data_IF_744227437160
#
_entry.id   IF_744227437160
#
_cell.length_a   1.000
_cell.length_b   1.000
_cell.length_c   1.000
_cell.angle_alpha   90.00
_cell.angle_beta   90.00
_cell.angle_gamma   90.00
#
_symmetry.space_group_name_H-M   'P 1'
#
loop_
_entity.id
_entity.type
_entity.pdbx_description
1 polymer ?
#
# COMPACT_ATOMS: atom_id res chain seq x y z
N UNK A 1 40.56 -14.37 -4.85
CA UNK A 1 39.99 -13.78 -3.86
C UNK A 1 39.96 -12.31 -3.67
N UNK A 2 39.44 -11.53 -4.00
CA UNK A 2 38.95 -10.36 -3.35
C UNK A 2 38.74 -9.72 -2.31
N UNK A 3 39.88 -9.10 -1.78
CA UNK A 3 40.74 -8.83 -0.30
C UNK A 3 39.12 -8.22 -0.16
N UNK A 4 38.51 -8.84 1.15
CA UNK A 4 37.44 -8.68 1.22
C UNK A 4 37.62 -6.98 2.46
N UNK A 5 37.48 -5.76 1.54
CA UNK A 5 37.63 -4.44 2.81
C UNK A 5 36.23 -4.65 3.44
N UNK A 6 37.11 -4.50 4.42
CA UNK A 6 36.04 -4.44 5.62
C UNK A 6 35.17 -2.90 5.60
N UNK A 7 33.74 -2.69 4.70
CA UNK A 7 33.16 -1.56 4.89
C UNK A 7 33.12 -1.01 6.02
N UNK A 8 33.38 -1.29 7.68
CA UNK A 8 32.78 -0.63 8.58
C UNK A 8 34.30 -0.11 9.01
N UNK A 9 35.01 -0.11 8.31
CA UNK A 9 36.43 0.99 8.77
C UNK A 9 36.86 1.87 7.77
N UNK A 10 36.87 3.04 8.12
CA UNK A 10 37.23 4.55 7.49
C UNK A 10 38.49 4.76 7.92
N UNK A 11 39.13 3.69 7.86
CA UNK A 11 40.92 4.49 8.13
C UNK A 11 41.91 4.70 6.69
N UNK A 12 41.01 3.69 6.02
CA UNK A 12 41.83 4.14 4.58
C UNK A 12 41.03 5.42 3.50
N UNK A 13 40.19 5.84 3.97
CA UNK A 13 39.88 6.72 3.36
C UNK A 13 40.92 7.91 3.11
N UNK A 14 40.88 8.58 1.95
CA UNK A 14 41.57 10.08 1.74
C UNK A 14 40.97 11.23 2.48
N UNK A 15 41.58 12.22 2.46
CA UNK A 15 41.33 13.58 3.43
C UNK A 15 40.02 13.75 2.55
N UNK A 16 38.92 13.74 1.58
CA UNK A 16 38.36 14.67 0.79
C UNK A 16 37.08 13.65 0.73
N UNK A 17 37.48 12.27 0.62
CA UNK A 17 36.36 11.05 1.03
C UNK A 17 35.73 10.94 2.41
N UNK A 18 36.76 11.62 3.17
CA UNK A 18 36.48 11.69 4.69
C UNK A 18 35.76 12.74 5.27
N UNK A 19 36.43 13.97 4.80
CA UNK A 19 35.04 15.18 5.06
C UNK A 19 33.91 15.47 4.39
N UNK A 20 33.75 14.68 3.34
CA UNK A 20 32.36 14.67 2.79
C UNK A 20 31.52 13.28 3.43
N UNK A 21 31.72 12.66 3.78
CA UNK A 21 31.39 11.34 4.45
C UNK A 21 31.29 12.18 5.41
N UNK A 22 32.06 12.72 6.62
CA UNK A 22 31.48 13.58 7.93
C UNK A 22 30.55 14.92 7.41
N UNK A 23 30.64 15.09 6.52
CA UNK A 23 29.58 16.57 6.00
C UNK A 23 28.21 15.72 5.92
N UNK A 24 28.06 14.34 5.33
CA UNK A 24 26.56 13.66 5.02
C UNK A 24 26.17 12.76 6.37
N UNK A 25 27.34 12.82 7.43
CA UNK A 25 26.91 12.28 8.88
C UNK A 25 26.80 13.30 9.36
N UNK A 26 26.61 14.64 9.24
CA UNK A 26 26.42 15.57 10.02
C UNK A 26 24.79 15.94 9.64
N UNK A 27 24.61 15.85 8.71
CA UNK A 27 23.17 16.25 7.53
C UNK A 27 22.33 15.58 8.45
N UNK A 28 22.44 14.34 8.47
CA UNK A 28 21.80 12.68 9.09
C UNK A 28 21.70 12.98 10.57
N UNK A 29 22.73 13.29 11.20
CA UNK A 29 22.33 13.66 12.48
C UNK A 29 21.54 14.83 12.95
N UNK A 30 21.36 16.08 12.06
CA UNK A 30 20.88 17.09 12.40
C UNK A 30 18.83 16.22 11.75
N UNK A 31 19.02 15.36 11.03
CA UNK A 31 17.74 15.07 10.56
C UNK A 31 16.75 14.17 11.54
N UNK A 32 17.57 13.27 12.07
CA UNK A 32 17.65 12.03 13.14
C UNK A 32 18.10 12.20 14.61
N UNK A 33 18.44 13.65 15.12
CA UNK A 33 19.13 13.74 16.23
C UNK A 33 20.00 12.86 16.84
N UNK A 34 20.41 12.25 16.23
CA UNK A 34 21.69 11.35 16.44
C UNK A 34 23.19 11.63 16.87
N UNK A 35 24.51 11.04 16.93
CA UNK A 35 25.83 11.82 16.86
C UNK A 35 26.83 10.87 16.75
N UNK A 36 26.24 10.68 15.28
CA UNK A 36 27.61 9.89 14.70
C UNK A 36 28.60 10.12 14.31
N UNK A 37 29.74 10.21 14.12
CA UNK A 37 31.33 10.45 13.88
C UNK A 37 31.58 9.10 12.17
N UNK A 38 33.30 9.10 11.76
CA UNK A 38 33.65 8.65 11.38
C UNK A 38 34.75 8.08 12.10
N UNK A 39 34.52 7.97 13.26
CA UNK A 39 35.41 6.85 14.21
C UNK A 39 34.75 5.85 14.46
N UNK A 40 35.74 4.83 14.34
CA UNK A 40 35.98 3.55 14.71
C UNK A 40 34.33 2.81 14.86
N UNK A 41 34.01 2.73 16.32
CA UNK A 41 32.92 2.27 16.95
C UNK A 41 31.46 3.12 16.63
N UNK A 42 31.58 4.77 16.52
CA UNK A 42 30.97 5.88 15.83
C UNK A 42 30.46 4.91 14.65
N UNK A 43 30.92 4.80 13.58
CA UNK A 43 30.47 4.69 12.46
C UNK A 43 30.29 3.31 12.38
N UNK A 44 30.25 2.27 13.12
CA UNK A 44 29.76 1.29 13.03
C UNK A 44 28.40 1.12 13.29
N UNK A 45 28.13 2.04 14.53
CA UNK A 45 26.71 2.35 14.98
C UNK A 45 26.19 3.46 14.03
N UNK A 46 26.69 4.63 13.37
CA UNK A 46 25.78 5.01 12.34
C UNK A 46 25.54 3.70 11.43
N UNK A 47 26.41 2.71 10.69
CA UNK A 47 25.96 1.55 9.62
C UNK A 47 24.97 0.86 10.07
N UNK A 48 24.71 0.67 11.04
CA UNK A 48 23.86 0.03 11.87
C UNK A 48 22.30 0.34 12.12
N UNK A 49 22.57 1.99 12.38
CA UNK A 49 21.13 2.32 12.33
C UNK A 49 20.71 2.42 10.84
N UNK A 50 21.66 3.33 9.90
CA UNK A 50 21.05 3.46 8.33
C UNK A 50 20.68 2.19 7.75
N UNK A 51 21.10 1.22 8.10
CA UNK A 51 20.75 0.00 8.39
C UNK A 51 19.11 -0.84 8.31
N UNK A 52 18.93 -0.27 9.46
CA UNK A 52 17.61 -0.51 10.48
C UNK A 52 16.72 0.69 10.34
N UNK A 53 16.91 1.75 9.42
CA UNK A 53 16.12 3.02 9.17
C UNK A 53 15.70 2.96 7.78
N UNK A 54 16.79 2.08 7.37
CA UNK A 54 16.14 1.21 5.53
C UNK A 54 15.20 0.11 5.67
N UNK A 55 15.41 -0.64 6.69
CA UNK A 55 14.65 -1.69 6.72
C UNK A 55 13.12 -1.21 6.86
N UNK A 56 13.12 0.10 8.11
CA UNK A 56 11.85 0.34 8.55
C UNK A 56 11.57 1.76 7.84
N UNK A 57 11.49 1.16 6.56
CA UNK A 57 11.50 2.68 5.86
C UNK A 57 11.22 4.08 6.10
N UNK A 58 12.22 4.70 6.93
CA UNK A 58 12.39 6.08 7.25
C UNK A 58 14.03 6.32 6.48
N UNK A 59 14.28 5.57 5.40
CA UNK A 59 15.29 5.86 4.45
C UNK A 59 14.63 5.52 3.32
N UNK A 60 14.38 6.11 2.09
CA UNK A 60 13.91 6.05 0.97
C UNK A 60 14.49 5.30 0.24
N UNK A 61 15.88 5.96 -0.28
CA UNK A 61 16.88 5.72 -0.97
C UNK A 61 18.07 5.88 0.16
N UNK A 62 19.05 5.11 -0.72
CA UNK A 62 20.43 4.70 -0.33
C UNK A 62 21.78 4.66 -1.20
N UNK A 63 22.63 5.46 -1.75
CA UNK A 63 23.93 5.31 -1.71
C UNK A 63 24.91 4.89 -1.66
N UNK A 64 25.05 3.33 -2.39
CA UNK A 64 25.90 2.61 -2.20
C UNK A 64 27.16 2.44 -2.97
N UNK A 65 28.73 1.83 -2.38
CA UNK A 65 29.52 1.33 -3.17
C UNK A 65 30.00 0.28 -3.29
N UNK A 66 29.67 -0.78 -2.49
CA UNK A 66 30.32 -1.90 -1.77
C UNK A 66 29.12 -2.37 -1.03
N UNK A 67 29.20 -1.50 0.30
CA UNK A 67 28.19 -1.74 1.44
C UNK A 67 26.98 -2.08 1.23
N UNK A 68 26.12 -3.39 1.54
CA UNK A 68 24.96 -3.49 1.74
C UNK A 68 24.57 -4.41 0.13
N UNK A 69 25.60 -4.37 -0.44
CA UNK A 69 25.54 -5.29 -1.86
C UNK A 69 25.24 -6.66 -1.20
N UNK A 70 26.08 -7.06 -0.09
CA UNK A 70 26.28 -8.51 0.73
C UNK A 70 25.66 -8.54 2.00
N UNK A 71 24.96 -9.60 2.43
CA UNK A 71 24.01 -9.38 3.65
C UNK A 71 23.26 -8.90 4.21
N UNK A 72 23.03 -7.81 3.79
CA UNK A 72 21.73 -6.97 4.07
C UNK A 72 20.75 -7.23 3.35
N UNK A 73 19.05 -7.59 4.18
CA UNK A 73 18.21 -7.94 4.28
C UNK A 73 17.21 -7.11 4.33
N UNK A 74 16.30 -6.66 3.33
CA UNK A 74 15.26 -6.02 3.06
C UNK A 74 14.38 -6.57 2.81
N UNK A 75 13.08 -7.20 2.94
CA UNK A 75 11.72 -7.54 2.41
C UNK A 75 10.59 -6.87 1.67
N UNK A 76 11.75 -5.35 2.48
CA UNK A 76 10.29 -4.20 1.67
C UNK A 76 11.38 -3.47 0.63
N UNK A 77 12.54 -4.25 0.63
CA UNK A 77 13.43 -3.12 -1.09
C UNK A 77 12.97 -3.82 -2.13
N UNK A 78 12.38 -2.90 -3.08
CA UNK A 78 11.97 -3.65 -4.33
C UNK A 78 12.85 -3.34 -5.53
N UNK A 79 13.47 -1.85 -5.44
CA UNK A 79 14.49 -1.70 -6.47
C UNK A 79 15.64 -1.53 -6.09
N UNK A 80 16.70 -1.62 -7.49
CA UNK A 80 18.34 -1.47 -7.09
C UNK A 80 18.86 -0.37 -8.52
N UNK A 81 18.81 0.45 -8.12
CA UNK A 81 19.66 1.67 -9.30
C UNK A 81 21.05 1.20 -9.40
N UNK A 82 21.26 0.84 -10.87
CA UNK A 82 22.79 0.38 -10.65
C UNK A 82 23.76 1.32 -11.80
N UNK A 83 24.78 2.16 -11.48
CA UNK A 83 25.76 2.74 -12.10
C UNK A 83 27.14 1.64 -12.12
N UNK A 84 27.20 0.76 -11.79
CA UNK A 84 28.36 0.02 -11.42
C UNK A 84 28.92 -1.10 -12.52
N UNK A 85 29.91 -1.51 -12.68
CA UNK A 85 30.41 -2.50 -13.51
C UNK A 85 30.28 -3.79 -12.49
N UNK A 86 28.82 -4.13 -12.11
CA UNK A 86 28.69 -5.48 -11.39
C UNK A 86 29.28 -6.66 -12.35
N UNK A 87 29.90 -8.02 -11.63
CA UNK A 87 30.15 -8.95 -12.52
C UNK A 87 30.07 -9.91 -11.73
N UNK A 88 29.68 -11.10 -12.61
CA UNK A 88 29.15 -12.96 -12.00
C UNK A 88 28.84 -12.85 -10.43
N UNK A 89 29.46 -13.35 -10.18
CA UNK A 89 28.75 -13.78 -8.21
C UNK A 89 28.34 -12.49 -6.93
N UNK A 90 29.17 -10.97 -7.59
CA UNK A 90 28.32 -9.80 -7.18
C UNK A 90 27.34 -9.12 -8.02
N UNK A 91 27.20 -9.52 -9.31
CA UNK A 91 25.73 -9.27 -10.15
C UNK A 91 24.62 -9.64 -9.05
N UNK A 92 24.34 -11.02 -9.26
CA UNK A 92 23.67 -12.22 -8.22
C UNK A 92 23.26 -11.54 -7.36
N UNK A 93 24.60 -11.55 -6.35
CA UNK A 93 23.90 -11.10 -4.81
C UNK A 93 23.60 -9.58 -4.89
N UNK A 94 23.90 -8.91 -5.29
CA UNK A 94 23.40 -7.32 -5.81
C UNK A 94 22.04 -7.39 -5.78
N UNK A 95 21.43 -8.32 -7.34
CA UNK A 95 20.29 -8.53 -7.55
C UNK A 95 19.29 -9.08 -6.51
N UNK A 96 20.08 -10.00 -6.04
CA UNK A 96 19.28 -10.84 -4.74
C UNK A 96 19.21 -9.95 -3.94
N UNK A 97 19.20 -8.72 -3.32
CA UNK A 97 18.73 -8.09 -2.90
C UNK A 97 17.42 -7.25 -3.17
N UNK A 98 16.94 -7.40 -4.01
CA UNK A 98 15.43 -6.93 -4.39
C UNK A 98 14.55 -7.91 -4.19
N UNK A 99 14.95 -9.26 -4.70
CA UNK A 99 13.92 -10.12 -5.01
C UNK A 99 13.17 -10.77 -3.39
N UNK A 100 13.46 -10.10 -2.21
CA UNK A 100 12.88 -11.10 -0.92
C UNK A 100 11.31 -11.00 -1.08
N UNK A 101 10.84 -12.46 -1.20
CA UNK A 101 9.02 -11.93 -0.75
C UNK A 101 8.54 -11.21 0.36
N UNK A 102 7.52 -10.77 0.49
CA UNK A 102 6.85 -9.81 1.12
C UNK A 102 5.66 -10.60 0.92
N UNK A 103 4.75 -9.83 -0.11
CA UNK A 103 3.31 -10.74 0.10
C UNK A 103 3.46 -10.62 -1.48
N UNK A 104 1.89 -10.73 -1.83
CA UNK A 104 1.37 -10.72 -3.30
C UNK A 104 1.34 -9.72 -4.27
N UNK A 105 1.70 -8.97 -3.92
CA UNK A 105 2.33 -7.35 -4.41
C UNK A 105 3.72 -7.16 -4.91
N UNK A 106 4.44 -8.03 -4.33
CA UNK A 106 6.07 -7.46 -4.88
C UNK A 106 6.13 -8.97 -4.85
N UNK A 107 5.89 -9.01 -6.71
CA UNK A 107 5.97 -10.01 -7.68
C UNK A 107 7.88 -10.55 -7.57
N UNK A 108 8.43 -9.53 -7.55
CA UNK A 108 9.77 -9.32 -8.49
C UNK A 108 10.91 -8.12 -8.18
N UNK A 109 11.91 -8.11 -7.98
CA UNK A 109 12.62 -7.20 -7.95
C UNK A 109 13.27 -6.40 -9.39
N UNK A 110 13.05 -5.00 -9.62
CA UNK A 110 13.49 -3.99 -10.13
C UNK A 110 14.80 -3.68 -10.60
N UNK A 111 15.46 -4.11 -11.35
CA UNK A 111 17.38 -3.88 -11.04
C UNK A 111 16.83 -2.67 -12.68
N UNK A 112 17.29 -1.28 -12.39
CA UNK A 112 17.36 0.03 -13.54
C UNK A 112 18.98 -0.13 -13.49
N UNK A 113 18.90 -0.59 -14.54
CA UNK A 113 20.79 -0.22 -15.35
C UNK A 113 20.98 1.20 -15.94
N UNK A 114 21.92 1.69 -15.86
CA UNK A 114 22.35 2.63 -16.70
C UNK A 114 23.84 2.71 -17.18
N UNK A 115 24.16 1.49 -17.34
CA UNK A 115 25.38 0.62 -17.90
C UNK A 115 24.82 -0.54 -18.58
N UNK A 116 24.96 -0.68 -20.02
CA UNK A 116 24.75 -2.49 -20.06
C UNK A 116 25.53 -2.94 -19.66
N UNK A 117 25.07 -3.84 -18.81
CA UNK A 117 24.89 -5.05 -18.36
C UNK A 117 24.66 -6.01 -18.72
N UNK A 118 23.34 -6.20 -19.53
CA UNK A 118 22.28 -7.44 -19.97
C UNK A 118 23.50 -8.64 -20.32
N UNK A 119 24.49 -8.73 -21.40
CA UNK A 119 25.87 -9.86 -21.69
C UNK A 119 25.93 -10.21 -20.09
N UNK A 120 26.90 -9.83 -18.71
CA UNK A 120 26.87 -10.19 -17.95
C UNK A 120 26.20 -10.79 -16.74
N UNK A 121 24.58 -9.91 -17.30
CA UNK A 121 23.67 -10.45 -16.84
C UNK A 121 23.43 -12.05 -16.96
N UNK A 122 23.24 -12.58 -18.63
CA UNK A 122 23.14 -13.45 -19.69
C UNK A 122 24.18 -14.60 -18.98
N UNK A 123 25.46 -14.22 -18.84
CA UNK A 123 26.90 -15.05 -18.52
C UNK A 123 26.28 -15.23 -16.98
N UNK A 124 26.37 -14.54 -16.48
CA UNK A 124 25.98 -14.63 -14.74
C UNK A 124 25.10 -15.80 -14.53
N UNK A 125 24.00 -15.79 -15.27
CA UNK A 125 22.83 -16.64 -14.84
C UNK A 125 22.89 -17.95 -15.77
N UNK A 126 23.90 -17.90 -17.06
CA UNK A 126 23.93 -19.01 -17.34
C UNK A 126 25.31 -20.04 -16.97
N UNK A 127 25.87 -19.48 -15.82
CA UNK A 127 27.09 -20.18 -14.54
C UNK A 127 26.56 -20.73 -13.38
N UNK A 128 25.59 -19.97 -13.17
CA UNK A 128 24.49 -20.54 -12.12
C UNK A 128 22.81 -21.54 -12.08
N UNK A 129 22.47 -21.58 -13.73
CA UNK A 129 21.75 -22.51 -14.08
C UNK A 129 21.55 -23.26 -15.32
N UNK A 130 20.50 -23.38 -15.30
CA UNK A 130 21.10 -24.17 -16.98
C UNK A 130 20.64 -23.12 -18.01
N UNK A 131 20.64 -23.79 -19.07
CA UNK A 131 20.95 -22.33 -20.52
C UNK A 131 19.36 -22.09 -20.41
N UNK A 132 18.75 -22.75 -20.41
CA UNK A 132 16.91 -22.73 -20.30
C UNK A 132 16.39 -21.90 -19.15
N UNK A 133 17.45 -22.17 -18.14
CA UNK A 133 17.43 -21.21 -16.85
C UNK A 133 16.95 -19.91 -16.85
N UNK A 134 17.77 -19.15 -17.89
CA UNK A 134 17.58 -17.39 -18.43
C UNK A 134 16.09 -17.11 -18.03
N UNK A 135 15.40 -17.66 -19.00
CA UNK A 135 13.59 -17.67 -18.83
C UNK A 135 13.21 -17.29 -17.48
N UNK A 136 13.75 -18.34 -16.54
CA UNK A 136 12.94 -18.70 -15.04
C UNK A 136 13.16 -17.52 -14.08
N UNK A 137 14.38 -17.23 -14.56
CA UNK A 137 15.69 -15.69 -13.57
C UNK A 137 14.95 -14.42 -14.02
N UNK A 138 14.97 -14.30 -15.22
CA UNK A 138 14.34 -13.17 -15.74
C UNK A 138 12.80 -13.24 -16.37
N UNK A 139 12.65 -12.06 -15.59
CA UNK A 139 10.80 -11.61 -16.34
C UNK A 139 10.93 -11.63 -17.54
N UNK A 140 10.04 -12.02 -18.49
CA UNK A 140 9.73 -12.14 -19.84
C UNK A 140 9.05 -10.79 -20.23
N UNK A 141 9.21 -10.38 -21.33
CA UNK A 141 9.06 -9.44 -21.87
C UNK A 141 7.39 -8.82 -21.68
N UNK A 142 6.95 -7.62 -22.18
CA UNK A 142 6.10 -6.70 -21.98
C UNK A 142 5.22 -7.61 -22.40
N UNK A 143 5.45 -7.58 -24.01
CA UNK A 143 4.54 -8.84 -25.11
C UNK A 143 4.42 -9.62 -24.50
N UNK A 144 5.27 -10.94 -23.84
CA UNK A 144 4.68 -11.93 -23.75
C UNK A 144 3.38 -12.32 -22.82
N UNK A 145 3.79 -10.88 -21.28
CA UNK A 145 2.86 -10.78 -20.27
C UNK A 145 1.22 -10.40 -21.26
N UNK A 146 1.75 -9.50 -22.13
CA UNK A 146 0.24 -8.38 -22.57
C UNK A 146 -0.82 -9.63 -23.47
N UNK A 147 0.57 -9.98 -24.49
CA UNK A 147 -0.40 -11.26 -25.36
C UNK A 147 -0.58 -12.34 -25.42
N UNK A 148 0.32 -13.16 -24.57
CA UNK A 148 0.40 -14.85 -24.53
C UNK A 148 1.92 -14.81 -24.67
N UNK A 149 2.06 -16.09 -24.42
CA UNK A 149 3.50 -16.92 -25.32
C UNK A 149 3.35 -18.28 -25.03
N UNK A 150 4.18 -18.80 -26.22
CA UNK A 150 4.10 -20.27 -25.87
C UNK A 150 5.81 -20.80 -25.02
N UNK A 151 6.09 -21.75 -24.40
CA UNK A 151 6.95 -22.13 -23.47
C UNK A 151 7.63 -23.33 -24.34
N UNK A 152 9.39 -23.27 -24.01
CA UNK A 152 10.12 -24.31 -24.28
C UNK A 152 9.13 -25.90 -24.77
N UNK A 153 8.09 -26.23 -24.17
CA UNK A 153 7.32 -27.17 -24.04
C UNK A 153 5.89 -27.14 -25.18
N UNK A 154 5.89 -26.12 -25.76
CA UNK A 154 5.01 -25.75 -26.73
C UNK A 154 3.37 -25.55 -26.12
N UNK A 155 3.10 -25.44 -24.92
CA UNK A 155 2.39 -24.97 -23.87
C UNK A 155 2.21 -23.39 -23.74
N UNK A 156 1.21 -23.04 -24.75
CA UNK A 156 0.33 -21.84 -24.56
C UNK A 156 0.12 -21.00 -23.12
N UNK A 157 0.46 -19.69 -22.69
CA UNK A 157 0.49 -19.19 -21.79
C UNK A 157 -0.34 -18.43 -21.69
N UNK A 158 -1.86 -17.98 -21.24
CA UNK A 158 -2.33 -16.94 -21.66
C UNK A 158 -1.85 -15.70 -21.10
N UNK A 159 -2.09 -14.37 -22.17
CA UNK A 159 -1.69 -13.17 -21.99
C UNK A 159 -2.86 -12.36 -21.26
N UNK A 160 -2.46 -10.85 -20.97
CA UNK A 160 -3.68 -10.42 -20.19
C UNK A 160 -4.64 -9.58 -21.09
N UNK A 161 -4.75 -9.88 -22.49
CA UNK A 161 -5.28 -9.97 -23.71
C UNK A 161 -6.47 -10.84 -23.68
N UNK A 162 -5.79 -11.73 -23.83
CA UNK A 162 -6.85 -13.50 -23.21
C UNK A 162 -7.48 -13.47 -21.96
N UNK A 163 -7.44 -13.35 -20.93
CA UNK A 163 -7.88 -13.17 -19.59
C UNK A 163 -8.68 -12.06 -19.62
N UNK A 164 -8.49 -11.23 -19.87
CA UNK A 164 -9.36 -9.78 -19.84
C UNK A 164 -10.75 -10.44 -21.05
N UNK A 165 -10.83 -11.03 -22.37
CA UNK A 165 -11.01 -11.20 -23.00
C UNK A 165 -11.84 -12.67 -22.41
N UNK A 166 -11.80 -12.91 -21.82
CA UNK A 166 -12.50 -14.41 -21.14
C UNK A 166 -13.38 -13.87 -19.90
N UNK A 167 -12.25 -12.96 -19.07
CA UNK A 167 -13.11 -11.97 -18.34
C UNK A 167 -14.94 -11.57 -18.60
N UNK A 168 -14.76 -10.54 -19.75
CA UNK A 168 -15.68 -10.43 -20.18
C UNK A 168 -16.86 -11.14 -21.47
N UNK A 169 -16.25 -12.47 -21.95
CA UNK A 169 -17.33 -13.25 -22.00
C UNK A 169 -18.04 -14.23 -21.47
N UNK A 170 -16.94 -14.81 -20.12
CA UNK A 170 -17.75 -15.61 -19.16
C UNK A 170 -18.56 -14.72 -17.60
N UNK A 171 -18.01 -13.72 -18.29
CA UNK A 171 -18.94 -12.63 -16.86
C UNK A 171 -19.54 -11.26 -17.38
N UNK A 172 -20.01 -11.41 -18.55
CA UNK A 172 -20.44 -9.76 -18.87
C UNK A 172 -20.65 -8.66 -17.70
N UNK A 173 -20.54 -8.09 -17.63
CA UNK A 173 -20.94 -6.59 -16.72
C UNK A 173 -22.54 -6.53 -16.95
N UNK A 174 -22.86 -6.85 -18.02
CA UNK A 174 -24.43 -7.15 -18.02
C UNK A 174 -25.18 -8.02 -16.90
N UNK A 175 -24.87 -8.63 -16.46
CA UNK A 175 -25.13 -9.91 -15.61
C UNK A 175 -24.90 -9.39 -14.50
N UNK A 176 -26.11 -9.10 -13.83
CA UNK A 176 -26.16 -8.34 -12.23
C UNK A 176 -25.58 -9.41 -11.31
N UNK A 177 -25.74 -10.61 -11.28
CA UNK A 177 -24.74 -11.34 -10.22
C UNK A 177 -24.41 -12.55 -10.67
N UNK A 178 -22.94 -13.22 -10.68
CA UNK A 178 -22.69 -14.26 -10.71
C UNK A 178 -23.05 -15.51 -9.60
N UNK A 179 -24.02 -15.90 -10.46
CA UNK A 179 -24.75 -17.50 -9.94
C UNK A 179 -24.05 -18.73 -10.17
N UNK A 180 -24.33 -19.77 -8.77
CA UNK A 180 -23.46 -20.79 -8.54
C UNK A 180 -22.30 -21.14 -8.76
N UNK A 181 -22.00 -21.87 -7.33
CA UNK A 181 -20.89 -22.10 -6.59
C UNK A 181 -19.29 -21.76 -7.72
N UNK A 182 -19.74 -22.90 -8.66
CA UNK A 182 -18.66 -22.85 -9.33
C UNK A 182 -18.26 -21.70 -10.54
N UNK A 183 -19.15 -21.28 -10.45
CA UNK A 183 -19.05 -19.99 -11.50
C UNK A 183 -18.38 -18.64 -10.91
N UNK A 184 -18.52 -19.05 -9.43
CA UNK A 184 -18.18 -18.28 -8.58
C UNK A 184 -16.33 -18.47 -8.13
N UNK A 185 -15.85 -19.62 -8.03
CA UNK A 185 -15.02 -20.01 -8.29
C UNK A 185 -14.48 -20.18 -9.11
N UNK A 186 -14.40 -19.74 -10.10
CA UNK A 186 -13.94 -19.85 -11.84
C UNK A 186 -13.66 -18.18 -12.03
N UNK A 187 -14.39 -17.25 -11.76
CA UNK A 187 -14.29 -16.22 -11.34
C UNK A 187 -13.45 -15.39 -10.40
N UNK A 188 -13.26 -15.90 -9.64
CA UNK A 188 -12.61 -15.49 -8.10
C UNK A 188 -11.10 -16.06 -8.78
N UNK A 189 -10.64 -17.08 -9.21
CA UNK A 189 -9.52 -17.30 -9.77
C UNK A 189 -9.35 -16.33 -10.91
N UNK A 190 -10.27 -16.61 -11.72
CA UNK A 190 -9.53 -15.09 -12.99
C UNK A 190 -9.31 -14.12 -12.90
N UNK A 191 -9.92 -13.33 -12.14
CA UNK A 191 -10.03 -12.43 -11.48
C UNK A 191 -8.79 -12.39 -10.55
N UNK A 192 -8.47 -12.90 -9.79
CA UNK A 192 -6.98 -13.06 -9.11
C UNK A 192 -6.21 -13.00 -9.69
N UNK A 193 -6.07 -13.68 -10.53
CA UNK A 193 -4.84 -13.96 -12.24
C UNK A 193 -5.06 -12.55 -12.83
N UNK A 194 -5.81 -12.08 -12.88
CA UNK A 194 -6.01 -10.66 -13.65
C UNK A 194 -5.50 -9.60 -12.84
N UNK A 195 -5.51 -9.54 -11.95
CA UNK A 195 -4.81 -8.45 -10.52
C UNK A 195 -3.36 -9.25 -10.28
N UNK A 196 -3.07 -9.79 -10.52
CA UNK A 196 -1.45 -10.30 -10.44
C UNK A 196 -0.66 -9.77 -11.83
N UNK A 197 -1.63 -10.35 -12.68
CA UNK A 197 -1.43 -9.61 -14.22
C UNK A 197 -1.05 -8.00 -14.33
N UNK A 198 -2.50 -7.59 -14.14
CA UNK A 198 -2.04 -5.99 -13.90
C UNK A 198 -0.79 -5.71 -13.25
N UNK A 199 -0.70 -5.99 -11.67
CA UNK A 199 0.23 -5.43 -11.43
C UNK A 199 1.63 -5.68 -11.45
N UNK A 200 1.81 -6.74 -12.73
CA UNK A 200 3.05 -6.85 -13.48
C UNK A 200 3.20 -5.58 -14.13
N UNK A 201 2.22 -5.46 -15.18
CA UNK A 201 1.99 -4.95 -16.00
C UNK A 201 2.33 -3.25 -15.79
N UNK A 202 1.91 -2.86 -14.90
CA UNK A 202 2.24 -1.45 -14.20
C UNK A 202 3.64 -1.26 -14.62
N UNK A 203 4.65 -2.46 -14.08
CA UNK A 203 5.79 -1.95 -14.14
C UNK A 203 6.65 -1.68 -15.36
N UNK A 204 5.84 -2.02 -16.58
CA UNK A 204 6.06 -1.68 -17.80
C UNK A 204 5.95 -0.37 -18.22
N UNK A 205 6.62 0.75 -18.61
CA UNK A 205 6.17 1.74 -19.47
C UNK A 205 5.42 1.56 -20.54
N UNK A 206 5.28 0.76 -21.20
CA UNK A 206 4.71 0.38 -22.52
C UNK A 206 2.94 0.03 -21.67
N UNK A 207 2.70 -0.82 -20.85
CA UNK A 207 1.50 -0.60 -20.34
C UNK A 207 0.43 0.59 -20.15
N UNK A 208 0.88 1.88 -19.63
CA UNK A 208 -0.19 2.86 -19.73
C UNK A 208 -0.42 3.28 -21.05
N UNK A 209 -1.53 3.54 -21.32
CA UNK A 209 -2.50 4.01 -22.04
C UNK A 209 -2.78 2.57 -22.76
N UNK A 210 -2.54 1.28 -22.58
CA UNK A 210 -2.79 -0.24 -23.15
C UNK A 210 -3.59 -0.74 -21.99
N UNK A 211 -4.10 -0.18 -21.30
CA UNK A 211 -5.50 -0.95 -20.53
C UNK A 211 -6.64 -1.12 -21.63
N UNK A 212 -6.49 -2.56 -21.58
CA UNK A 212 -8.05 -3.03 -22.54
C UNK A 212 -9.58 -2.84 -21.92
N UNK A 213 -9.30 -2.85 -20.34
CA UNK A 213 -10.64 -2.80 -19.55
C UNK A 213 -10.55 -1.41 -18.96
N UNK A 214 -11.53 -0.33 -19.24
CA UNK A 214 -12.10 0.89 -18.89
C UNK A 214 -11.58 1.01 -17.52
N UNK A 215 -11.74 1.81 -16.64
CA UNK A 215 -10.76 1.86 -15.06
C UNK A 215 -12.63 1.61 -14.41
N UNK A 216 -13.96 2.30 -15.05
CA UNK A 216 -14.94 1.88 -14.85
C UNK A 216 -15.31 -0.01 -14.57
N UNK A 217 -15.08 -0.13 -15.56
CA UNK A 217 -15.80 -1.36 -15.83
C UNK A 217 -14.58 -2.60 -15.15
N UNK A 218 -13.22 -2.48 -14.87
CA UNK A 218 -12.17 -3.08 -14.05
C UNK A 218 -12.79 -2.55 -12.45
N UNK A 219 -12.93 -1.41 -12.07
CA UNK A 219 -13.74 -1.35 -10.06
C UNK A 219 -14.65 -2.04 -10.39
N UNK A 220 -16.26 -2.25 -11.72
CA UNK A 220 -17.02 -2.85 -11.66
C UNK A 220 -16.78 -4.61 -11.19
N UNK A 221 -15.75 -4.97 -11.90
CA UNK A 221 -15.23 -6.33 -11.64
C UNK A 221 -14.55 -6.44 -10.16
N UNK A 222 -13.81 -5.55 -9.71
CA UNK A 222 -13.37 -5.66 -8.76
C UNK A 222 -14.15 -5.71 -7.46
N UNK A 223 -15.64 -4.78 -7.46
CA UNK A 223 -16.71 -4.91 -6.65
C UNK A 223 -17.15 -6.26 -6.47
N UNK A 224 -17.67 -6.92 -7.55
CA UNK A 224 -18.25 -8.35 -7.54
C UNK A 224 -16.62 -9.33 -6.82
N UNK A 225 -15.92 -8.76 -7.07
CA UNK A 225 -15.09 -10.11 -6.16
C UNK A 225 -14.83 -9.62 -5.13
N UNK A 226 -14.97 -8.02 -4.45
CA UNK A 226 -15.19 -8.01 -3.39
C UNK A 226 -16.24 -8.66 -2.37
N UNK A 227 -17.83 -8.64 -3.12
CA UNK A 227 -18.51 -9.03 -2.63
C UNK A 227 -18.51 -10.36 -2.32
N UNK A 228 -18.20 -11.39 -3.50
CA UNK A 228 -18.19 -12.59 -3.48
C UNK A 228 -16.96 -13.01 -1.93
N UNK A 229 -15.65 -12.28 -2.02
CA UNK A 229 -14.78 -12.79 -1.13
C UNK A 229 -15.69 -12.18 0.50
N UNK A 230 -16.46 -11.36 0.52
CA UNK A 230 -17.47 -11.29 1.88
C UNK A 230 -18.10 -12.19 2.02
N UNK A 231 -19.11 -12.41 0.80
CA UNK A 231 -19.83 -13.95 0.78
C UNK A 231 -19.24 -15.35 1.28
N UNK A 232 -17.99 -15.44 1.05
CA UNK A 232 -17.73 -16.55 1.43
C UNK A 232 -17.03 -16.82 2.30
N UNK A 233 -16.42 -15.71 2.89
CA UNK A 233 -15.98 -15.42 4.63
C UNK A 233 -16.39 -15.74 5.55
N UNK A 234 -18.08 -15.17 4.84
CA UNK A 234 -19.02 -15.40 6.21
C UNK A 234 -20.03 -16.68 5.87
N UNK A 235 -19.48 -17.46 5.03
CA UNK A 235 -20.12 -18.67 5.29
C UNK A 235 -19.41 -19.59 6.46
N UNK A 236 -20.06 -20.07 7.68
CA UNK A 236 -19.70 -20.50 8.86
C UNK A 236 -19.16 -22.25 8.44
N UNK A 237 -18.14 -22.41 9.06
CA UNK A 237 -17.84 -23.96 9.05
C UNK A 237 -18.77 -24.45 9.82
N UNK A 238 -20.39 -25.00 9.43
CA UNK A 238 -21.39 -25.81 9.56
C UNK A 238 -21.94 -26.25 8.70
N UNK A 239 -22.10 -27.35 8.01
CA UNK A 239 -22.64 -28.40 7.50
C UNK A 239 -22.32 -28.83 6.48
N UNK A 240 -22.15 -30.31 6.98
CA UNK A 240 -21.63 -31.50 5.66
C UNK A 240 -21.91 -30.80 4.28
N UNK A 241 -21.22 -30.37 3.40
CA UNK A 241 -20.46 -30.62 2.43
C UNK A 241 -19.30 -30.42 2.57
N UNK A 242 -18.13 -31.26 1.09
CA UNK A 242 -17.02 -31.96 1.14
C UNK A 242 -16.48 -30.19 1.48
N UNK A 243 -14.96 -30.60 1.96
CA UNK A 243 -13.92 -29.37 2.26
C UNK A 243 -13.30 -28.76 0.92
N UNK A 244 -14.04 -27.93 -0.04
CA UNK A 244 -14.33 -27.41 -1.34
C UNK A 244 -13.72 -25.89 -1.14
N UNK A 245 -13.29 -25.53 0.26
CA UNK A 245 -13.19 -24.10 0.45
C UNK A 245 -12.06 -23.85 0.99
N UNK A 246 -11.11 -24.79 0.98
CA UNK A 246 -9.95 -24.58 1.64
C UNK A 246 -9.04 -24.15 0.40
N UNK A 247 -9.57 -24.33 -1.22
CA UNK A 247 -8.80 -23.94 -2.54
C UNK A 247 -8.69 -22.93 -3.29
N UNK A 248 -9.89 -21.83 -2.10
CA UNK A 248 -9.84 -20.30 -3.11
C UNK A 248 -9.18 -19.11 -2.22
N UNK A 249 -7.87 -18.45 -2.59
CA UNK A 249 -7.08 -17.75 -1.94
C UNK A 249 -7.31 -16.59 -2.61
N UNK A 250 -8.24 -15.24 -2.23
CA UNK A 250 -8.13 -14.02 -2.42
C UNK A 250 -6.77 -12.99 -2.43
N UNK A 251 -6.92 -12.41 -3.37
CA UNK A 251 -5.66 -11.30 -3.54
C UNK A 251 -6.27 -10.13 -2.96
N UNK A 252 -6.27 -10.51 -1.63
CA UNK A 252 -6.52 -9.45 -0.46
C UNK A 252 -5.29 -8.06 -0.56
N UNK A 253 -4.26 -8.54 -0.70
CA UNK A 253 -3.26 -7.15 -0.67
C UNK A 253 -3.12 -6.49 -1.56
N UNK A 254 -3.66 -6.97 -3.11
CA UNK A 254 -3.86 -6.30 -4.41
C UNK A 254 -4.87 -5.79 -4.09
N UNK A 255 -5.88 -6.27 -3.84
CA UNK A 255 -6.91 -4.73 -3.75
C UNK A 255 -6.78 -4.34 -2.77
N UNK A 256 -6.24 -4.34 -1.42
CA UNK A 256 -5.87 -2.93 -0.56
C UNK A 256 -4.70 -1.63 -1.25
N UNK A 257 -3.93 -2.22 -2.57
CA UNK A 257 -3.43 -1.54 -3.03
C UNK A 257 -4.20 -0.35 -4.06
N UNK A 258 -5.35 -1.31 -4.96
CA UNK A 258 -6.40 -0.64 -5.73
C UNK A 258 -7.26 -0.02 -4.77
N UNK A 259 -7.28 0.15 -3.55
CA UNK A 259 -8.26 0.48 -2.45
C UNK A 259 -8.37 1.87 -3.16
N UNK A 260 -9.72 2.11 -3.31
CA UNK A 260 -10.14 3.59 -3.47
C UNK A 260 -9.81 4.29 -2.26
N UNK A 261 -8.88 5.34 -2.36
CA UNK A 261 -8.40 5.84 -1.28
C UNK A 261 -9.37 7.10 -1.09
N UNK A 262 -8.98 8.14 -0.12
CA UNK A 262 -9.69 10.17 -0.74
C UNK A 262 -9.82 10.42 -1.69
N UNK A 263 -8.42 10.27 -2.22
CA UNK A 263 -7.79 10.85 -3.19
C UNK A 263 -8.38 10.19 -4.56
N UNK A 264 -8.55 9.41 -4.73
CA UNK A 264 -9.60 8.42 -5.98
C UNK A 264 -10.48 8.85 -6.24
N UNK A 265 -11.43 9.06 -4.84
CA UNK A 265 -13.01 9.40 -4.48
C UNK A 265 -13.10 11.09 -5.31
N UNK A 266 -11.98 11.78 -4.49
CA UNK A 266 -11.98 13.30 -4.63
C UNK A 266 -11.79 13.63 -6.24
N UNK A 267 -11.19 12.75 -7.06
CA UNK A 267 -10.75 12.83 -8.52
C UNK A 267 -12.05 12.56 -9.04
N UNK A 268 -12.94 11.28 -8.67
CA UNK A 268 -14.12 11.40 -9.57
C UNK A 268 -15.33 12.84 -8.74
N UNK A 269 -14.98 13.13 -7.76
CA UNK A 269 -16.01 13.96 -6.84
C UNK A 269 -15.44 15.55 -8.27
N UNK A 270 -14.33 15.56 -8.91
CA UNK A 270 -13.61 16.68 -9.58
C UNK A 270 -14.21 16.25 -11.12
N UNK A 271 -14.31 15.59 -11.41
CA UNK A 271 -15.27 14.58 -12.56
C UNK A 271 -16.56 15.18 -12.61
N UNK A 272 -17.21 14.79 -11.16
CA UNK A 272 -18.33 15.07 -11.39
C UNK A 272 -18.72 16.79 -11.20
N UNK A 273 -18.11 17.26 -10.81
CA UNK A 273 -18.07 18.71 -10.69
C UNK A 273 -18.09 19.41 -11.66
N UNK A 274 -16.79 18.75 -12.41
CA UNK A 274 -16.64 19.28 -13.78
C UNK A 274 -17.51 19.11 -14.80
N UNK A 275 -18.61 17.90 -14.66
CA UNK A 275 -19.69 17.70 -15.56
C UNK A 275 -20.98 18.75 -14.90
N UNK A 276 -20.70 19.55 -14.14
CA UNK A 276 -21.89 21.09 -13.28
C UNK A 276 -22.79 20.08 -12.35
N UNK A 277 -22.13 18.97 -11.95
CA UNK A 277 -23.02 18.35 -11.25
C UNK A 277 -24.32 17.23 -11.53
N UNK A 278 -24.45 17.31 -13.44
CA UNK A 278 -25.23 16.74 -14.08
C UNK A 278 -25.20 15.00 -14.37
N UNK A 279 -24.08 14.71 -13.95
CA UNK A 279 -23.74 13.04 -14.59
C UNK A 279 -23.69 12.44 -13.42
N UNK A 280 -25.44 11.91 -13.33
CA UNK A 280 -25.54 10.73 -12.30
C UNK A 280 -24.60 9.67 -12.35
N UNK A 281 -24.29 9.23 -13.39
CA UNK A 281 -23.33 7.97 -13.69
C UNK A 281 -22.27 8.12 -12.83
N UNK A 282 -21.69 8.92 -12.76
CA UNK A 282 -20.11 9.76 -12.01
C UNK A 282 -20.86 9.30 -10.07
N UNK A 283 -22.19 10.45 -9.52
CA UNK A 283 -22.14 9.91 -8.49
C UNK A 283 -22.88 8.82 -8.42
N UNK A 284 -23.39 7.77 -8.60
CA UNK A 284 -23.42 6.00 -8.77
C UNK A 284 -22.17 5.56 -8.37
N UNK A 285 -21.15 6.13 -9.16
CA UNK A 285 -19.93 5.16 -9.31
C UNK A 285 -19.26 5.55 -8.16
N UNK A 286 -19.22 7.05 -7.41
CA UNK A 286 -18.78 7.55 -5.91
C UNK A 286 -19.56 6.36 -4.97
N UNK A 287 -20.85 6.00 -4.74
CA UNK A 287 -21.37 5.72 -3.66
C UNK A 287 -21.09 4.21 -3.55
N UNK A 288 -21.10 3.50 -5.11
CA UNK A 288 -20.31 2.18 -5.23
C UNK A 288 -19.13 2.22 -4.76
N UNK A 289 -18.18 3.22 -5.11
CA UNK A 289 -16.79 2.96 -4.68
C UNK A 289 -16.55 3.09 -2.94
N UNK A 290 -17.53 4.30 -2.72
CA UNK A 290 -17.42 4.23 -0.92
C UNK A 290 -17.64 2.83 -0.03
N UNK A 291 -18.64 2.52 -0.54
CA UNK A 291 -19.54 1.28 0.00
C UNK A 291 -18.74 0.30 0.02
N UNK A 292 -17.85 -0.15 -1.23
CA UNK A 292 -16.93 -1.40 -1.76
C UNK A 292 -16.03 -0.90 -0.34
N UNK A 293 -15.42 -0.33 -0.27
CA UNK A 293 -14.00 0.37 0.46
C UNK A 293 -14.45 0.35 2.06
N UNK A 294 -13.99 -0.52 3.11
CA UNK A 294 -14.49 -0.73 4.51
C UNK A 294 -13.57 0.48 5.16
N UNK A 295 -12.81 1.05 4.70
CA UNK A 295 -12.11 2.66 4.58
C UNK A 295 -13.08 3.84 4.63
N UNK A 296 -13.43 3.69 3.36
CA UNK A 296 -14.27 4.92 3.28
C UNK A 296 -15.67 4.70 3.89
N UNK A 297 -16.09 3.49 4.38
CA UNK A 297 -17.17 3.24 5.28
C UNK A 297 -17.92 4.24 6.15
N UNK A 298 -16.77 4.17 6.91
CA UNK A 298 -16.87 5.35 8.19
C UNK A 298 -16.63 6.76 7.76
N UNK A 299 -16.15 7.37 6.46
CA UNK A 299 -16.43 8.73 5.95
C UNK A 299 -17.17 8.84 5.24
N UNK A 300 -18.06 7.71 5.10
CA UNK A 300 -19.43 7.61 4.28
C UNK A 300 -20.44 9.01 3.64
N UNK A 301 -20.69 9.22 5.11
CA UNK A 301 -21.53 10.35 5.48
C UNK A 301 -20.87 11.62 5.18
N UNK A 302 -19.63 11.93 5.40
CA UNK A 302 -18.63 13.02 5.03
C UNK A 302 -18.91 13.28 3.67
N UNK A 303 -18.45 12.47 3.01
CA UNK A 303 -18.50 12.66 1.80
C UNK A 303 -19.63 12.26 0.78
N UNK A 304 -20.82 11.90 1.37
CA UNK A 304 -22.03 13.02 1.16
C UNK A 304 -22.75 13.84 1.24
N UNK A 305 -22.07 14.20 2.05
CA UNK A 305 -22.28 15.61 2.64
C UNK A 305 -21.80 16.61 1.49
N UNK A 306 -20.46 16.13 1.86
CA UNK A 306 -19.69 17.04 0.59
C UNK A 306 -20.27 17.25 -0.81
N UNK A 307 -20.44 15.95 -1.46
CA UNK A 307 -21.04 16.35 -2.77
C UNK A 307 -22.21 16.87 -2.84
N UNK A 308 -23.27 16.84 -1.98
CA UNK A 308 -24.30 17.33 -1.80
C UNK A 308 -24.49 18.70 -1.58
N UNK A 309 -23.13 19.82 -0.98
CA UNK A 309 -22.58 21.36 -1.11
C UNK A 309 -21.64 21.75 -2.05
N UNK A 310 -21.21 20.36 -2.89
CA UNK A 310 -20.14 21.41 -3.60
C UNK A 310 -20.75 22.12 -5.13
N UNK A 311 -20.47 23.50 -5.05
CA UNK A 311 -21.31 23.95 -6.01
C UNK A 311 -20.11 25.39 -6.65
N UNK A 312 -19.64 24.87 -7.90
CA UNK A 312 -18.86 26.04 -8.14
C UNK A 312 -17.74 26.57 -7.84
N UNK A 313 -17.21 25.69 -7.63
CA UNK A 313 -15.44 25.34 -6.51
C UNK A 313 -14.34 25.66 -7.32
N UNK A 314 -13.32 26.88 -7.72
CA UNK A 314 -12.32 26.94 -8.55
C UNK A 314 -11.31 25.54 -8.15
N UNK A 315 -11.21 24.76 -6.86
CA UNK A 315 -10.45 24.02 -6.62
C UNK A 315 -11.51 22.83 -5.95
N UNK A 316 -11.48 21.62 -5.85
CA UNK A 316 -12.45 20.94 -4.97
C UNK A 316 -11.01 20.37 -4.00
N UNK A 317 -10.28 20.46 -3.86
CA UNK A 317 -9.10 19.21 -3.19
C UNK A 317 -9.15 20.65 -1.78
N UNK A 318 -9.06 21.77 -2.31
CA UNK A 318 -8.97 22.74 -1.56
C UNK A 318 -9.97 22.96 -0.31
N UNK A 319 -11.47 23.03 -1.45
CA UNK A 319 -13.04 23.28 -0.69
C UNK A 319 -12.78 21.93 0.83
N UNK A 320 -12.37 20.10 -0.21
CA UNK A 320 -12.70 19.29 0.54
C UNK A 320 -11.80 19.31 2.14
N UNK A 321 -10.41 20.05 1.87
CA UNK A 321 -10.10 20.19 2.69
C UNK A 321 -10.35 21.36 4.30
N UNK A 322 -10.95 21.97 3.55
CA UNK A 322 -11.56 23.10 4.41
C UNK A 322 -12.89 22.55 5.05
N UNK A 323 -13.49 22.26 4.25
CA UNK A 323 -15.23 21.27 4.55
C UNK A 323 -14.68 20.49 5.64
N UNK A 324 -13.58 19.36 6.00
CA UNK A 324 -13.29 18.52 6.19
C UNK A 324 -12.65 19.20 7.68
N UNK A 325 -11.87 19.67 7.77
CA UNK A 325 -11.53 20.90 9.05
C UNK A 325 -12.20 21.78 9.86
N UNK A 326 -13.56 21.93 9.30
CA UNK A 326 -15.03 22.74 9.83
C UNK A 326 -15.72 21.73 10.24
N UNK A 327 -16.00 20.91 9.84
CA UNK A 327 -17.06 19.63 9.93
C UNK A 327 -16.26 18.93 11.31
N UNK A 328 -14.72 18.71 11.27
CA UNK A 328 -14.39 17.71 12.61
C UNK A 328 -14.56 18.68 13.43
N UNK A 329 -14.15 19.93 13.60
CA UNK A 329 -14.31 20.93 14.69
C UNK A 329 -15.74 21.33 14.87
N UNK A 330 -17.23 20.95 14.86
CA UNK A 330 -18.34 21.55 14.94
C UNK A 330 -18.40 19.87 14.95
N UNK A 331 -17.96 19.01 15.27
CA UNK A 331 -18.23 17.53 15.34
C UNK A 331 -18.05 17.05 17.23
N UNK A 332 -16.64 17.43 16.90
CA UNK A 332 -15.70 17.52 18.27
C UNK A 332 -16.48 18.56 19.38
N UNK A 333 -17.07 19.79 19.00
CA UNK A 333 -17.53 20.16 19.81
C UNK A 333 -18.94 20.01 20.72
N UNK A 334 -19.63 19.35 19.15
CA UNK A 334 -21.13 19.21 19.68
C UNK A 334 -20.67 17.82 20.62
N UNK A 335 -19.72 16.21 20.60
CA UNK A 335 -19.76 15.45 21.71
C UNK A 335 -19.07 16.13 23.00
N UNK A 336 -18.03 17.23 22.83
CA UNK A 336 -17.69 17.82 24.16
C UNK A 336 -19.14 17.93 24.82
N UNK A 337 -20.00 18.79 24.34
CA UNK A 337 -21.44 19.82 24.87
C UNK A 337 -22.28 18.26 25.53
N UNK A 338 -22.69 17.03 24.56
CA UNK A 338 -23.71 16.25 24.84
C UNK A 338 -22.83 15.34 25.93
N UNK A 339 -21.48 14.86 25.95
CA UNK A 339 -21.42 14.42 27.09
C UNK A 339 -20.85 14.99 28.16
N UNK A 340 -20.28 16.22 28.00
CA UNK A 340 -20.31 17.62 29.39
C UNK A 340 -18.75 17.17 29.20
N UNK A 341 -17.85 16.82 28.19
CA UNK A 341 -16.46 16.68 28.39
C UNK A 341 -15.51 18.19 28.55
N UNK A 342 -14.34 17.63 29.26
CA UNK A 342 -13.59 19.15 29.74
C UNK A 342 -12.89 19.13 28.14
N UNK A 343 -13.09 20.19 27.91
CA UNK A 343 -12.95 20.53 25.96
C UNK A 343 -11.34 20.84 25.89
N UNK A 344 -10.73 21.72 26.74
CA UNK A 344 -9.56 21.19 26.37
C UNK A 344 -8.63 20.01 26.40
N UNK A 345 -9.11 19.40 27.45
CA UNK A 345 -8.29 18.17 28.00
C UNK A 345 -9.01 17.27 26.64
N UNK A 346 -10.26 16.84 26.21
CA UNK A 346 -10.39 16.28 25.13
C UNK A 346 -9.34 16.73 23.34
N UNK A 347 -9.60 17.83 23.43
CA UNK A 347 -8.91 18.32 22.10
C UNK A 347 -7.75 17.66 22.13
N UNK A 348 -7.00 18.01 23.25
CA UNK A 348 -5.39 17.15 23.46
C UNK A 348 -5.39 15.36 23.35
N UNK A 349 -6.56 15.14 23.66
CA UNK A 349 -6.07 13.59 23.99
C UNK A 349 -6.74 13.32 22.27
N UNK A 350 -7.49 13.98 21.43
CA UNK A 350 -7.68 13.62 19.96
C UNK A 350 -6.80 14.10 19.15
N UNK A 351 -5.88 15.01 19.10
CA UNK A 351 -4.67 15.36 18.65
C UNK A 351 -3.57 14.01 18.89
N UNK A 352 -3.45 13.99 20.12
CA UNK A 352 -2.36 12.60 20.36
C UNK A 352 -2.91 11.72 19.81
N UNK A 353 -4.58 10.84 19.76
CA UNK A 353 -5.21 9.93 18.90
C UNK A 353 -4.81 9.80 17.41
N UNK A 354 -5.12 11.37 16.89
CA UNK A 354 -4.56 11.40 15.61
C UNK A 354 -3.17 11.52 15.41
N UNK A 355 -2.24 12.16 16.15
CA UNK A 355 -0.58 11.51 15.56
C UNK A 355 -0.19 10.35 16.12
N UNK A 356 -1.03 9.29 17.25
CA UNK A 356 -0.51 8.31 17.44
C UNK A 356 -1.32 7.01 16.38
N UNK A 357 -2.42 7.30 15.76
CA UNK A 357 -3.03 6.53 14.71
C UNK A 357 -3.82 5.87 15.65
N UNK A 358 -4.46 6.13 16.73
CA UNK A 358 -5.26 5.05 17.52
C UNK A 358 -5.92 5.96 18.54
N UNK A 359 -7.73 5.33 18.66
CA UNK A 359 -7.62 6.00 20.12
C UNK A 359 -7.36 4.93 21.15
N UNK A 360 -6.46 5.43 22.32
CA UNK A 360 -6.46 4.69 23.55
C UNK A 360 -7.33 4.43 24.04
N UNK A 361 -8.40 3.34 23.91
CA UNK A 361 -9.63 2.86 24.87
C UNK A 361 -9.30 2.22 26.48
N UNK A 362 -7.81 2.32 26.97
CA UNK A 362 -6.91 1.53 27.81
C UNK A 362 -6.80 2.27 29.14
N UNK A 363 -6.68 2.52 30.45
CA UNK A 363 -6.28 3.35 31.25
C UNK A 363 -6.90 4.65 31.76
N UNK A 364 -6.24 5.23 32.39
CA UNK A 364 -6.86 6.81 33.10
C UNK A 364 -6.98 7.94 32.46
N UNK A 365 -6.78 8.02 30.69
CA UNK A 365 -6.68 9.23 30.47
C UNK A 365 -8.41 9.80 29.82
N UNK A 366 -9.05 8.90 29.87
CA UNK A 366 -11.08 9.26 29.29
C UNK A 366 -11.18 9.45 30.74
N UNK A 367 -10.88 8.73 31.55
CA UNK A 367 -11.41 9.19 33.08
C UNK A 367 -11.09 10.88 33.63
N UNK A 368 -9.86 11.11 32.50
CA UNK A 368 -9.77 12.70 33.19
C UNK A 368 -10.36 13.79 32.12
N UNK A 369 -11.01 13.50 30.94
CA UNK A 369 -12.09 13.76 30.37
C UNK A 369 -13.07 14.03 30.94
N UNK A 370 -13.46 13.16 31.68
CA UNK A 370 -14.78 13.38 32.10
C UNK A 370 -14.81 14.03 33.46
N UNK A 371 -16.14 14.66 33.65
CA UNK A 371 -16.36 15.73 35.28
C UNK A 371 -16.17 14.70 36.34
N UNK A 372 -15.73 15.54 37.47
CA UNK A 372 -16.07 14.80 38.80
C UNK A 372 -17.07 14.28 39.06
N UNK A 373 -17.35 13.10 39.90
CA UNK A 373 -19.10 12.35 40.01
C UNK A 373 -19.10 12.87 41.81
N UNK A 374 -20.74 13.27 41.70
CA UNK A 374 -20.84 13.28 43.24
C UNK A 374 -20.93 11.86 43.88
N UNK A 375 -20.53 11.67 45.24
CA UNK A 375 -20.66 10.26 45.98
C UNK A 375 -21.47 9.19 45.67
N UNK A 376 -22.75 9.75 45.59
CA UNK A 376 -23.60 8.80 45.79
C UNK A 376 -24.36 8.73 44.52
N UNK A 377 -24.07 8.49 43.61
CA UNK A 377 -24.23 7.60 42.00
C UNK A 377 -23.62 6.27 41.42
N UNK A 378 -23.26 5.65 42.43
CA UNK A 378 -22.31 4.67 41.40
C UNK A 378 -22.30 4.09 40.71
N UNK A 379 -23.41 3.97 39.68
CA UNK A 379 -23.74 2.54 38.66
C UNK A 379 -23.62 2.83 37.27
N UNK A 380 -23.87 4.72 36.74
CA UNK A 380 -23.50 5.31 35.89
C UNK A 380 -22.08 5.30 34.80
N UNK A 381 -21.09 5.72 35.60
CA UNK A 381 -19.66 6.01 35.11
C UNK A 381 -19.26 4.94 34.02
N UNK A 382 -19.37 3.98 34.19
CA UNK A 382 -18.99 2.65 33.36
C UNK A 382 -19.11 2.58 32.45
N UNK A 383 -20.75 2.69 32.42
CA UNK A 383 -21.59 3.19 30.98
C UNK A 383 -21.12 4.36 30.09
N UNK A 384 -20.77 5.49 30.66
CA UNK A 384 -20.75 6.76 30.45
C UNK A 384 -19.03 6.69 29.76
N UNK A 385 -18.29 6.12 30.49
CA UNK A 385 -17.37 5.79 29.86
C UNK A 385 -17.32 5.11 28.58
N UNK A 386 -17.86 4.13 28.50
CA UNK A 386 -18.27 3.16 26.88
C UNK A 386 -18.57 3.78 25.96
N UNK A 387 -19.63 4.88 26.27
CA UNK A 387 -20.65 5.63 25.31
C UNK A 387 -19.42 6.72 24.79
N UNK A 388 -18.63 7.51 25.51
CA UNK A 388 -17.47 8.07 25.24
C UNK A 388 -16.18 7.48 24.55
N UNK A 389 -16.11 6.59 24.38
CA UNK A 389 -14.95 5.91 23.96
C UNK A 389 -15.51 5.74 23.12
N UNK A 390 -16.81 5.02 22.95
CA UNK A 390 -17.54 4.67 21.65
C UNK A 390 -17.49 6.07 20.25
N UNK A 391 -17.92 7.15 20.90
CA UNK A 391 -18.24 8.40 20.19
C UNK A 391 -16.81 9.09 19.52
N UNK A 392 -16.24 8.64 20.48
CA UNK A 392 -14.48 9.64 20.30
C UNK A 392 -13.68 8.16 19.29
N UNK A 393 -14.18 6.95 19.40
CA UNK A 393 -13.66 6.16 18.37
C UNK A 393 -14.52 6.54 16.96
N UNK A 394 -15.70 6.55 16.87
CA UNK A 394 -16.08 7.08 15.70
C UNK A 394 -15.87 7.78 15.36
N UNK A 395 -15.80 9.12 16.11
CA UNK A 395 -15.10 10.16 15.54
C UNK A 395 -13.88 10.19 15.09
N UNK A 396 -12.24 9.73 15.25
CA UNK A 396 -11.61 9.22 14.91
C UNK A 396 -11.80 8.20 13.99
N UNK A 397 -12.30 7.38 13.81
CA UNK A 397 -12.20 6.41 12.25
C UNK A 397 -12.77 7.22 11.13
N UNK A 398 -13.75 8.10 11.67
CA UNK A 398 -14.51 9.35 10.40
C UNK A 398 -13.54 10.25 10.05
N UNK A 399 -12.59 10.77 10.63
CA UNK A 399 -11.44 11.76 10.21
C UNK A 399 -10.16 11.41 10.05
N UNK A 400 -9.86 10.47 10.67
CA UNK A 400 -8.70 9.79 10.49
C UNK A 400 -7.84 9.12 9.10
N UNK A 401 -6.33 9.94 8.07
CA UNK A 401 -6.26 9.86 7.20
C UNK A 401 -7.11 10.76 6.21
N UNK A 402 -7.69 11.99 6.36
CA UNK A 402 -8.77 12.68 5.50
C UNK A 402 -8.22 14.03 6.09
N UNK A 403 -7.08 14.81 4.82
CA UNK A 403 -6.79 16.20 5.37
C UNK A 403 -5.67 16.94 5.26
#
# INVERSE_FOLDING_TARGET
>A
ILDEENPEDTSALDQSSRDFLDAAIRDYNGMFHTNYSTDGDKFQNYYKDVSLRMKNKELDLLIVVNMFLTGFDATTLNTLWVDKNLKMHGLIQAYSRTNRILNSIKVFGNIVCFRNLQKRTDDAISLFGDKEAGGIVLMRGYKDYYFGYEDADGKYHPGYQDMIEELTTKFPLTEERITGEQRQKEFIVLFGAILRMRNLLTSFDEFVGNEISSERDFQDYLGRYQDLRDEWKNRKPGGEKEDITDDIVFEIELIKQIEINIDYILMLVQKYHNSHCDDKEILITIQKAVDASPELRSKKALIETFIAGINDVSDVMLEWRTFVAEEKEHQLATIIQEENLKDEETRRFMDRAFRDGSVKTTGTDIDKLMPPISRFGGGNRAVKKRTVIEKLTAFFDRFFGIG
#
